data_IF_495201933805
#
_entry.id   IF_495201933805
#
_cell.length_a   1.000
_cell.length_b   1.000
_cell.length_c   1.000
_cell.angle_alpha   90.00
_cell.angle_beta   90.00
_cell.angle_gamma   90.00
#
_symmetry.space_group_name_H-M   'P 1'
#
loop_
_entity.id
_entity.type
_entity.pdbx_description
1 polymer ?
#
# COMPACT_ATOMS: atom_id res chain seq x y z
N UNK A 1 43.48 -20.84 -12.31
CA UNK A 1 43.79 -21.51 -11.12
C UNK A 1 42.29 -21.15 -10.55
N UNK A 2 41.45 -22.33 -10.35
CA UNK A 2 40.22 -22.53 -9.57
C UNK A 2 40.65 -22.32 -8.07
N UNK A 3 39.74 -21.95 -7.16
CA UNK A 3 39.68 -21.77 -5.93
C UNK A 3 39.49 -22.91 -5.06
N UNK A 4 40.07 -23.13 -3.77
CA UNK A 4 40.25 -24.48 -2.88
C UNK A 4 39.19 -24.77 -2.29
N UNK A 5 38.62 -26.01 -2.05
CA UNK A 5 37.36 -26.46 -1.09
C UNK A 5 36.77 -26.19 -0.20
N UNK A 6 35.52 -26.00 0.25
CA UNK A 6 34.93 -25.97 1.63
C UNK A 6 34.70 -27.52 1.95
N UNK A 7 35.42 -27.95 3.12
CA UNK A 7 35.05 -29.60 3.41
C UNK A 7 33.22 -29.49 4.21
N UNK A 8 32.64 -29.66 3.18
CA UNK A 8 31.03 -30.07 4.10
C UNK A 8 31.10 -30.96 5.01
N UNK A 9 30.58 -30.99 6.24
CA UNK A 9 30.17 -32.31 7.54
C UNK A 9 29.44 -33.00 6.76
N UNK A 10 29.75 -34.37 6.66
CA UNK A 10 28.77 -35.46 6.65
C UNK A 10 27.55 -35.63 7.25
N UNK A 11 26.42 -34.98 6.89
CA UNK A 11 24.93 -35.36 7.74
C UNK A 11 24.84 -36.75 7.44
N UNK A 12 24.55 -37.89 8.69
CA UNK A 12 23.91 -38.96 8.27
C UNK A 12 22.45 -39.25 7.20
N UNK A 13 23.26 -40.30 6.41
CA UNK A 13 22.45 -41.00 5.54
C UNK A 13 20.63 -40.94 6.04
N UNK A 14 20.23 -40.02 4.90
CA UNK A 14 18.67 -40.40 5.21
C UNK A 14 18.21 -41.54 3.59
N UNK A 15 17.42 -42.64 3.76
CA UNK A 15 17.38 -43.57 2.94
C UNK A 15 16.69 -43.19 1.82
N UNK A 16 17.23 -43.30 0.82
CA UNK A 16 17.13 -42.80 -0.50
C UNK A 16 15.84 -44.02 -0.71
N UNK A 17 14.58 -43.34 -0.80
CA UNK A 17 12.98 -43.71 -1.16
C UNK A 17 13.60 -43.82 -2.86
N UNK A 18 12.94 -44.47 -3.12
CA UNK A 18 12.33 -44.92 -4.50
C UNK A 18 11.99 -43.52 -4.79
N UNK A 19 12.22 -43.01 -5.99
CA UNK A 19 11.77 -41.98 -6.70
C UNK A 19 10.41 -42.30 -7.81
N UNK A 20 8.98 -42.72 -7.05
CA UNK A 20 7.83 -42.53 -7.50
C UNK A 20 7.88 -41.26 -7.97
N UNK A 21 7.22 -40.81 -9.49
CA UNK A 21 6.90 -39.85 -10.28
C UNK A 21 5.70 -39.35 -9.43
N UNK A 22 6.17 -38.57 -8.35
CA UNK A 22 5.08 -37.90 -8.00
C UNK A 22 4.41 -36.52 -8.59
N UNK A 23 2.62 -36.89 -8.69
CA UNK A 23 2.05 -35.59 -9.74
C UNK A 23 2.96 -33.84 -9.29
N UNK A 24 3.25 -33.23 -10.39
CA UNK A 24 3.72 -31.94 -10.41
C UNK A 24 3.06 -31.48 -8.71
N UNK A 25 3.69 -30.92 -7.64
CA UNK A 25 2.81 -29.99 -6.91
C UNK A 25 1.92 -29.32 -7.35
N UNK A 26 1.18 -28.34 -6.51
CA UNK A 26 0.40 -27.18 -7.20
C UNK A 26 1.59 -26.21 -7.49
N UNK A 27 2.20 -25.63 -6.64
CA UNK A 27 3.07 -24.57 -6.96
C UNK A 27 3.70 -24.65 -8.45
N UNK A 28 4.34 -26.01 -8.29
CA UNK A 28 4.81 -26.37 -9.77
C UNK A 28 4.42 -26.26 -10.75
N UNK A 29 3.26 -26.54 -10.86
CA UNK A 29 1.71 -26.56 -11.90
C UNK A 29 1.33 -24.79 -12.18
N UNK A 30 1.20 -23.91 -11.53
CA UNK A 30 1.54 -22.58 -11.41
C UNK A 30 2.77 -21.79 -11.39
N UNK A 31 4.14 -22.28 -11.50
CA UNK A 31 5.12 -22.10 -11.97
C UNK A 31 5.60 -21.70 -13.63
N UNK A 32 5.51 -20.51 -14.30
CA UNK A 32 5.86 -19.76 -15.01
C UNK A 32 7.42 -20.04 -15.36
N UNK A 33 8.01 -20.34 -14.61
CA UNK A 33 9.60 -20.07 -14.26
C UNK A 33 10.30 -20.72 -15.00
N UNK A 34 10.26 -22.38 -15.80
CA UNK A 34 10.28 -23.06 -16.29
C UNK A 34 10.47 -22.94 -17.70
N UNK A 35 9.26 -22.13 -18.14
CA UNK A 35 8.82 -21.79 -19.66
C UNK A 35 9.65 -21.07 -20.44
N UNK A 36 10.38 -21.25 -21.40
CA UNK A 36 10.67 -20.38 -22.37
C UNK A 36 10.22 -18.81 -22.77
N UNK A 37 10.74 -18.14 -22.68
CA UNK A 37 10.25 -17.15 -23.14
C UNK A 37 10.95 -15.72 -24.36
N UNK A 38 10.76 -16.67 -25.48
CA UNK A 38 11.49 -16.03 -26.76
C UNK A 38 11.25 -14.40 -27.24
N UNK A 39 9.72 -14.26 -26.33
CA UNK A 39 9.26 -12.32 -26.90
C UNK A 39 10.15 -11.69 -25.76
N UNK A 40 11.15 -12.44 -24.79
CA UNK A 40 11.39 -11.15 -23.76
C UNK A 40 13.35 -10.60 -24.48
N UNK A 41 13.46 -9.61 -24.26
CA UNK A 41 14.67 -9.74 -24.78
C UNK A 41 15.89 -9.62 -23.84
N UNK A 42 16.78 -10.58 -23.89
CA UNK A 42 17.95 -10.88 -22.90
C UNK A 42 18.92 -9.97 -22.35
N UNK A 43 19.01 -9.00 -22.85
CA UNK A 43 19.56 -7.62 -22.99
C UNK A 43 18.99 -7.01 -22.23
N UNK A 44 17.59 -6.77 -21.69
CA UNK A 44 16.81 -6.07 -21.08
C UNK A 44 17.25 -6.11 -19.56
N UNK A 45 17.85 -5.02 -18.88
CA UNK A 45 18.10 -4.52 -17.57
C UNK A 45 17.15 -4.02 -16.79
N UNK A 46 16.68 -4.71 -16.01
CA UNK A 46 15.37 -4.16 -15.42
C UNK A 46 15.83 -3.37 -14.04
N UNK A 47 15.83 -1.96 -14.37
CA UNK A 47 15.90 -0.97 -12.90
C UNK A 47 15.18 -1.28 -12.11
N UNK A 48 15.28 -2.30 -11.49
CA UNK A 48 14.52 -2.52 -9.96
C UNK A 48 14.16 -1.35 -9.13
N UNK A 49 15.08 -0.39 -9.08
CA UNK A 49 15.33 0.57 -8.09
C UNK A 49 14.42 1.89 -8.58
N UNK A 50 13.80 1.86 -10.04
CA UNK A 50 13.01 2.98 -10.31
C UNK A 50 11.86 3.16 -10.38
N UNK A 51 10.81 1.42 -10.36
CA UNK A 51 9.96 1.24 -10.44
C UNK A 51 8.66 1.12 -9.43
N UNK A 52 9.32 0.36 -8.17
CA UNK A 52 8.39 0.52 -7.15
C UNK A 52 8.41 1.51 -6.36
N UNK A 53 8.20 2.61 -7.00
CA UNK A 53 8.29 4.41 -5.94
C UNK A 53 6.48 4.59 -4.53
N UNK A 54 6.68 5.01 -3.80
CA UNK A 54 5.39 5.00 -3.42
C UNK A 54 4.66 6.39 -3.96
N UNK A 55 3.45 6.29 -3.70
CA UNK A 55 2.20 7.37 -4.34
C UNK A 55 3.09 9.28 -4.01
N UNK A 56 3.50 9.06 -2.62
CA UNK A 56 4.15 10.48 -2.21
C UNK A 56 5.08 10.77 -3.04
N UNK A 57 6.11 9.83 -3.51
CA UNK A 57 7.53 9.98 -4.33
C UNK A 57 7.16 9.98 -5.91
N UNK A 58 6.50 9.53 -5.92
CA UNK A 58 5.54 9.63 -7.68
C UNK A 58 5.59 11.27 -8.02
N UNK A 59 4.50 11.84 -6.80
CA UNK A 59 3.82 12.90 -6.89
C UNK A 59 4.89 14.24 -6.96
N UNK A 60 5.62 13.66 -5.72
CA UNK A 60 6.70 14.59 -5.37
C UNK A 60 7.73 14.98 -5.96
N UNK A 61 7.97 13.75 -7.22
CA UNK A 61 9.16 14.24 -8.45
C UNK A 61 8.54 14.55 -9.14
N UNK A 62 6.79 14.47 -9.65
CA UNK A 62 6.44 15.64 -10.54
C UNK A 62 6.40 16.74 -10.35
N UNK A 63 6.03 16.95 -9.01
CA UNK A 63 6.17 18.80 -8.38
C UNK A 63 7.16 19.41 -8.95
N UNK A 64 8.90 18.65 -8.71
CA UNK A 64 10.33 19.24 -8.70
C UNK A 64 10.54 19.08 -10.33
N UNK A 65 10.04 18.42 -11.58
CA UNK A 65 9.68 18.54 -12.46
C UNK A 65 9.39 19.66 -13.07
N UNK A 66 7.93 19.82 -12.48
CA UNK A 66 7.60 20.79 -13.14
C UNK A 66 8.35 22.35 -12.79
N UNK A 67 8.66 22.36 -11.50
CA UNK A 67 9.50 23.63 -11.19
C UNK A 67 10.62 23.96 -12.02
N UNK A 68 11.08 22.58 -12.51
CA UNK A 68 12.29 22.62 -12.79
C UNK A 68 12.19 23.19 -14.61
N UNK A 69 11.33 22.64 -14.80
CA UNK A 69 10.64 23.46 -16.22
C UNK A 69 10.20 24.25 -16.40
N UNK A 70 9.89 25.23 -15.37
CA UNK A 70 9.81 26.99 -15.44
C UNK A 70 10.76 27.11 -14.99
N UNK A 71 11.68 26.84 -14.63
CA UNK A 71 12.91 27.95 -14.50
C UNK A 71 13.43 27.56 -15.91
N UNK A 72 13.36 26.35 -16.15
CA UNK A 72 14.37 26.57 -17.74
C UNK A 72 13.26 27.55 -18.71
N UNK A 73 12.51 27.54 -18.51
CA UNK A 73 11.54 28.68 -19.42
C UNK A 73 11.65 30.32 -19.31
N UNK A 74 12.00 30.12 -18.12
CA UNK A 74 12.15 31.78 -17.27
C UNK A 74 13.88 31.78 -17.69
N UNK A 75 14.57 30.81 -17.45
CA UNK A 75 16.10 30.90 -18.54
C UNK A 75 15.98 31.34 -19.99
N UNK A 76 15.33 31.10 -20.33
CA UNK A 76 15.10 31.39 -21.94
C UNK A 76 14.34 32.58 -22.33
N UNK A 77 14.05 33.55 -21.60
CA UNK A 77 13.93 35.08 -21.38
C UNK A 77 12.27 34.72 -22.05
N UNK A 78 11.24 33.91 -21.71
CA UNK A 78 10.11 33.92 -21.88
C UNK A 78 9.29 33.87 -20.77
N UNK A 79 9.16 35.36 -20.69
CA UNK A 79 8.46 36.52 -19.34
C UNK A 79 6.81 36.12 -19.96
N UNK A 80 6.20 35.03 -19.60
CA UNK A 80 4.56 34.27 -20.16
C UNK A 80 4.18 35.26 -18.65
N UNK A 81 3.51 37.01 -18.89
CA UNK A 81 2.81 37.37 -17.80
C UNK A 81 1.46 36.88 -17.60
N UNK A 82 1.49 35.93 -17.99
CA UNK A 82 0.02 35.32 -17.53
C UNK A 82 0.18 34.57 -16.48
N UNK A 83 1.11 33.54 -15.84
CA UNK A 83 1.91 32.65 -15.66
C UNK A 83 2.55 32.53 -14.08
N UNK A 84 2.27 33.66 -13.08
CA UNK A 84 2.55 34.19 -12.37
C UNK A 84 2.26 33.85 -11.42
N UNK A 85 0.39 33.12 -11.45
CA UNK A 85 -0.21 32.61 -10.12
C UNK A 85 0.47 31.23 -10.21
N UNK A 86 1.04 31.23 -8.61
CA UNK A 86 0.87 30.14 -7.92
C UNK A 86 0.39 28.40 -8.21
N UNK A 87 -0.54 28.62 -9.03
CA UNK A 87 -1.86 27.72 -9.08
C UNK A 87 -2.14 27.16 -10.63
N UNK A 88 -1.08 27.89 -11.42
CA UNK A 88 -1.15 27.36 -12.52
C UNK A 88 -1.97 25.45 -12.69
N UNK A 89 -2.87 25.63 -13.43
CA UNK A 89 -4.06 24.62 -13.38
C UNK A 89 -3.08 23.28 -13.93
N UNK A 90 -2.48 22.36 -12.84
CA UNK A 90 -1.49 21.34 -13.32
C UNK A 90 -2.88 20.22 -13.16
N UNK A 91 -2.50 19.19 -13.99
CA UNK A 91 -3.49 17.76 -13.90
C UNK A 91 -3.32 16.93 -12.22
N UNK A 92 -2.56 17.72 -11.74
CA UNK A 92 -2.05 17.06 -10.11
C UNK A 92 -2.40 17.93 -9.35
N UNK A 93 -2.97 19.12 -9.27
CA UNK A 93 -3.55 19.92 -8.61
C UNK A 93 -5.02 20.31 -7.92
N UNK A 94 -5.41 19.49 -9.01
CA UNK A 94 -7.25 19.24 -8.84
C UNK A 94 -7.54 18.07 -7.77
N UNK A 95 -7.38 18.40 -6.43
CA UNK A 95 -7.85 18.04 -5.35
C UNK A 95 -9.52 18.33 -5.31
N UNK A 96 -10.36 17.16 -4.82
CA UNK A 96 -11.61 16.69 -4.84
C UNK A 96 -11.60 17.91 -3.49
N UNK A 97 -12.87 18.82 -3.14
CA UNK A 97 -12.82 19.49 -2.34
C UNK A 97 -13.57 18.59 -1.05
N UNK A 98 -12.97 18.96 0.41
CA UNK A 98 -13.82 17.91 1.58
C UNK A 98 -15.28 18.44 1.32
N UNK A 99 -16.24 17.77 2.30
CA UNK A 99 -17.61 17.59 1.90
C UNK A 99 -18.40 18.53 2.95
N UNK A 100 -18.75 19.29 2.83
CA UNK A 100 -19.86 20.41 3.60
C UNK A 100 -21.01 19.76 4.38
N UNK A 101 -21.49 18.72 3.29
CA UNK A 101 -22.22 18.01 4.39
C UNK A 101 -22.06 17.03 5.50
N UNK A 102 -23.21 17.09 6.49
CA UNK A 102 -23.09 16.44 7.95
C UNK A 102 -23.09 15.01 7.84
N UNK A 103 -21.93 14.46 7.85
CA UNK A 103 -22.04 12.53 7.96
C UNK A 103 -23.18 12.17 8.98
N UNK A 104 -23.88 11.49 8.22
CA UNK A 104 -24.67 10.76 8.96
C UNK A 104 -23.59 9.38 10.15
N UNK A 105 -24.34 9.20 11.34
CA UNK A 105 -23.76 8.38 12.34
C UNK A 105 -24.37 7.23 12.06
N UNK A 106 -23.52 6.32 11.68
CA UNK A 106 -23.95 4.58 11.73
C UNK A 106 -23.20 4.22 13.28
N UNK A 107 -23.33 2.61 13.59
CA UNK A 107 -22.80 1.99 14.56
C UNK A 107 -21.44 1.29 14.28
N UNK A 108 -20.60 1.26 14.89
CA UNK A 108 -19.25 0.86 14.36
C UNK A 108 -19.36 -0.64 13.97
N UNK A 109 -20.33 -1.49 14.92
CA UNK A 109 -20.74 -2.81 15.08
C UNK A 109 -21.73 -3.15 13.79
N UNK A 110 -22.99 -2.82 14.15
CA UNK A 110 -24.31 -3.63 13.26
C UNK A 110 -24.33 -2.74 11.89
N UNK A 111 -23.99 -1.69 11.99
CA UNK A 111 -23.88 -0.29 10.73
C UNK A 111 -25.24 0.04 10.60
N UNK A 112 -26.27 -0.03 11.94
CA UNK A 112 -27.74 0.94 11.93
C UNK A 112 -27.52 2.40 11.93
N UNK A 113 -28.61 3.32 12.09
CA UNK A 113 -28.18 4.56 12.27
C UNK A 113 -27.58 4.22 13.99
N UNK A 114 -26.95 5.42 14.13
CA UNK A 114 -26.44 5.25 15.99
C UNK A 114 -26.41 6.78 16.48
N UNK A 115 -27.02 7.07 17.36
CA UNK A 115 -27.31 8.44 17.72
C UNK A 115 -26.57 8.96 18.92
N UNK A 116 -25.67 7.44 19.70
CA UNK A 116 -25.33 7.92 20.87
C UNK A 116 -23.44 7.18 20.60
N UNK A 117 -22.84 7.54 21.38
CA UNK A 117 -21.46 7.03 21.13
C UNK A 117 -21.04 7.30 22.78
N UNK A 118 -20.20 6.46 23.07
CA UNK A 118 -19.51 5.66 24.27
C UNK A 118 -17.95 6.52 24.64
N UNK A 119 -18.07 7.68 25.55
CA UNK A 119 -16.92 8.38 26.05
C UNK A 119 -15.86 7.72 26.06
N UNK A 120 -16.14 6.12 26.90
CA UNK A 120 -14.87 5.58 27.20
C UNK A 120 -13.97 4.47 25.63
N UNK A 121 -14.89 3.67 25.18
CA UNK A 121 -14.17 3.58 23.24
C UNK A 121 -14.36 4.70 22.48
N UNK A 122 -15.18 5.34 22.11
CA UNK A 122 -14.76 6.17 21.03
C UNK A 122 -16.28 5.45 19.75
N UNK A 123 -16.88 4.08 20.46
CA UNK A 123 -17.36 3.69 19.33
C UNK A 123 -18.80 4.02 19.71
N UNK A 124 -19.61 4.08 18.65
CA UNK A 124 -21.11 4.91 18.24
C UNK A 124 -21.72 3.48 17.91
N UNK A 125 -22.63 3.58 18.75
CA UNK A 125 -24.12 2.24 19.19
C UNK A 125 -25.75 3.10 18.94
N UNK A 126 -26.25 2.06 18.54
CA UNK A 126 -27.76 2.09 18.44
C UNK A 126 -28.64 1.99 19.79
N UNK A 127 -28.34 0.35 20.11
CA UNK A 127 -29.31 -0.01 21.34
C UNK A 127 -28.17 -0.39 22.85
N UNK A 128 -28.92 -0.45 23.58
CA UNK A 128 -28.35 -0.42 24.93
C UNK A 128 -27.62 -1.88 25.05
N UNK A 129 -28.71 -3.03 24.08
CA UNK A 129 -28.02 -4.29 23.96
C UNK A 129 -26.30 -3.97 23.22
N UNK A 130 -26.30 -3.62 22.25
CA UNK A 130 -24.61 -2.73 21.74
C UNK A 130 -23.76 -2.79 22.69
N UNK A 131 -24.35 -1.56 23.40
CA UNK A 131 -23.86 -0.96 24.25
C UNK A 131 -23.22 -1.98 25.58
N UNK A 132 -24.04 -3.05 26.11
CA UNK A 132 -23.59 -4.22 26.56
C UNK A 132 -22.45 -4.45 26.46
N UNK A 133 -22.34 -5.65 24.80
CA UNK A 133 -21.96 -5.87 24.00
C UNK A 133 -20.36 -5.07 24.07
N UNK A 134 -20.15 -3.83 23.96
CA UNK A 134 -18.96 -2.91 24.23
C UNK A 134 -18.17 -2.86 25.33
N UNK A 135 -19.03 -2.91 26.35
CA UNK A 135 -18.30 -3.22 27.70
C UNK A 135 -17.66 -4.34 27.89
N UNK A 136 -17.96 -5.32 27.12
CA UNK A 136 -17.01 -6.87 27.25
C UNK A 136 -16.39 -6.95 26.41
N UNK A 137 -16.19 -5.79 25.47
CA UNK A 137 -15.11 -6.16 24.59
C UNK A 137 -13.51 -5.74 25.14
N UNK A 138 -12.54 -6.77 24.86
CA UNK A 138 -11.15 -6.02 24.68
C UNK A 138 -10.85 -4.90 24.26
N UNK A 139 -9.50 -3.87 24.86
CA UNK A 139 -9.42 -2.65 24.07
C UNK A 139 -8.64 -2.84 23.00
N UNK A 140 -8.06 -4.03 22.19
CA UNK A 140 -7.66 -4.42 20.84
C UNK A 140 -9.08 -4.24 19.59
N UNK A 141 -9.58 -5.11 20.11
CA UNK A 141 -11.18 -5.08 19.39
C UNK A 141 -11.51 -4.03 19.17
N UNK A 142 -11.72 -2.84 20.53
CA UNK A 142 -12.37 -1.26 20.38
C UNK A 142 -11.96 -0.86 19.24
N UNK A 143 -10.38 -0.87 19.63
CA UNK A 143 -9.37 -0.43 18.13
C UNK A 143 -9.43 -0.58 17.11
N UNK A 144 -9.47 -2.14 16.79
CA UNK A 144 -9.92 -2.78 15.38
C UNK A 144 -10.96 -2.22 14.89
N UNK A 145 -12.27 -2.24 15.87
CA UNK A 145 -13.36 -1.52 15.33
C UNK A 145 -13.19 0.21 15.16
N UNK A 146 -13.20 0.96 15.73
CA UNK A 146 -12.64 2.40 15.35
C UNK A 146 -12.03 2.54 14.51
N UNK A 147 -10.43 1.61 14.24
CA UNK A 147 -9.60 1.63 12.68
C UNK A 147 -10.41 1.74 11.47
N UNK A 148 -11.33 1.22 11.07
CA UNK A 148 -12.47 0.63 9.97
C UNK A 148 -12.70 2.11 9.98
N UNK A 149 -13.41 3.03 11.18
CA UNK A 149 -13.99 4.08 10.53
C UNK A 149 -12.86 5.11 10.73
N UNK A 150 -12.07 5.33 11.51
CA UNK A 150 -10.71 6.54 10.88
C UNK A 150 -9.81 5.67 11.09
N UNK A 151 -8.68 5.35 10.10
CA UNK A 151 -7.48 4.42 10.71
C UNK A 151 -6.24 4.99 11.08
N UNK A 152 -6.90 6.88 11.48
CA UNK A 152 -5.62 7.51 12.09
C UNK A 152 -5.67 7.69 13.39
N UNK A 153 -6.23 6.90 14.64
CA UNK A 153 -6.11 6.65 15.33
C UNK A 153 -5.16 5.38 16.46
N UNK A 154 -4.34 5.16 15.63
CA UNK A 154 -2.99 4.44 16.38
C UNK A 154 -2.02 5.74 17.03
N UNK A 155 -2.34 5.51 18.25
CA UNK A 155 -1.15 6.74 18.79
C UNK A 155 -0.17 5.35 18.95
N UNK A 156 1.21 6.17 18.45
CA UNK A 156 2.63 5.53 18.05
C UNK A 156 3.23 5.63 19.18
#
# INVERSE_FOLDING_TARGET
MPPKGAKRKSNVATPVQAVSPQPPSLVESLSYAHYPRPFKNPNYTKNTNRRAKSAKQVIGAEREREKLGREKLKAQGMDVDWTEDPEAISFTSIEAPPSVLPQKRYCDITGLEAPYTDPASGLRYHDKSIYELIKSLNPASMQAYRSVRNPHSVVK
#
